data_IF_630181915443
#
_entry.id   IF_630181915443
#
_cell.length_a   1.000
_cell.length_b   1.000
_cell.length_c   1.000
_cell.angle_alpha   90.00
_cell.angle_beta   90.00
_cell.angle_gamma   90.00
#
_symmetry.space_group_name_H-M   'P 1'
#
loop_
_entity.id
_entity.type
_entity.pdbx_description
1 polymer ?
#
# COMPACT_ATOMS: atom_id res chain seq x y z
N UNK A 1 -25.94 -15.09 -2.50
CA UNK A 1 -24.59 -15.44 -3.02
C UNK A 1 -23.97 -14.17 -3.31
N UNK A 2 -23.04 -14.13 -2.60
CA UNK A 2 -22.39 -12.34 -2.04
C UNK A 2 -21.41 -12.45 -3.36
N UNK A 3 -21.47 -11.56 -4.31
CA UNK A 3 -20.48 -11.33 -5.26
C UNK A 3 -18.70 -11.01 -4.65
N UNK A 4 -18.01 -11.48 -5.06
CA UNK A 4 -16.71 -11.06 -4.30
C UNK A 4 -16.22 -9.35 -4.94
N UNK A 5 -16.56 -8.58 -4.02
CA UNK A 5 -16.35 -7.33 -4.59
C UNK A 5 -15.17 -7.08 -5.38
N UNK A 6 -15.31 -6.90 -6.40
CA UNK A 6 -13.62 -6.39 -7.10
C UNK A 6 -13.33 -5.18 -7.02
N UNK A 7 -12.30 -5.14 -6.11
CA UNK A 7 -11.90 -3.88 -5.28
C UNK A 7 -10.77 -3.54 -6.46
N UNK A 8 -11.60 -2.58 -7.08
CA UNK A 8 -11.05 -1.52 -8.24
C UNK A 8 -10.12 -0.49 -7.69
N UNK A 9 -8.86 -0.31 -7.75
CA UNK A 9 -8.13 0.62 -6.86
C UNK A 9 -8.44 2.22 -7.37
N UNK A 10 -8.35 3.12 -6.40
CA UNK A 10 -8.21 4.52 -7.26
C UNK A 10 -6.67 5.08 -7.34
N UNK A 11 -5.66 4.40 -6.91
CA UNK A 11 -4.26 4.63 -7.28
C UNK A 11 -3.48 3.54 -7.53
N UNK A 12 -2.54 3.00 -8.19
CA UNK A 12 -1.56 1.86 -8.18
C UNK A 12 -0.33 2.38 -7.94
N UNK A 13 0.89 2.00 -7.51
CA UNK A 13 2.23 1.92 -7.22
C UNK A 13 3.08 0.29 -7.65
N UNK A 14 3.71 1.01 -8.26
CA UNK A 14 5.12 -0.03 -8.56
C UNK A 14 6.59 0.06 -7.81
N UNK A 15 6.87 -0.34 -6.40
CA UNK A 15 8.28 -0.02 -5.89
C UNK A 15 9.35 -1.34 -5.51
N UNK A 16 8.54 -2.06 -6.71
CA UNK A 16 9.63 -3.41 -6.94
C UNK A 16 10.98 -2.87 -7.34
N UNK A 17 12.18 -3.43 -6.75
CA UNK A 17 13.55 -2.88 -6.70
C UNK A 17 13.40 -1.87 -5.68
N UNK A 18 12.59 -1.15 -5.27
CA UNK A 18 12.78 -0.01 -4.01
C UNK A 18 13.26 -0.14 -2.97
N UNK A 19 14.20 -0.10 -2.78
CA UNK A 19 15.20 0.04 -1.10
C UNK A 19 14.31 0.09 0.11
N UNK A 20 14.26 -0.89 1.24
CA UNK A 20 13.67 -0.76 2.52
C UNK A 20 14.56 0.91 3.14
N UNK A 21 14.30 1.73 3.50
CA UNK A 21 13.00 1.82 4.00
C UNK A 21 11.98 3.46 2.90
N UNK A 22 12.95 3.38 1.92
CA UNK A 22 11.76 4.20 0.81
C UNK A 22 10.61 3.56 -0.18
N UNK A 23 10.64 2.67 -0.02
CA UNK A 23 9.30 2.20 -0.60
C UNK A 23 7.92 2.49 0.71
N UNK A 24 8.58 1.73 1.66
CA UNK A 24 7.33 2.29 3.04
C UNK A 24 7.39 4.23 3.16
N UNK A 25 8.24 4.81 3.06
CA UNK A 25 8.17 6.44 2.54
C UNK A 25 7.28 6.55 1.59
N UNK A 26 7.48 6.26 0.13
CA UNK A 26 6.81 6.32 -0.93
C UNK A 26 5.52 5.94 -0.98
N UNK A 27 4.94 4.65 0.21
CA UNK A 27 3.61 4.26 0.00
C UNK A 27 2.94 5.71 0.93
N UNK A 28 3.28 5.53 2.26
CA UNK A 28 2.69 7.16 2.75
C UNK A 28 2.27 8.11 2.71
N UNK A 29 3.53 8.74 2.01
CA UNK A 29 3.15 9.87 0.77
C UNK A 29 2.05 9.97 -0.15
N UNK A 30 1.98 8.63 -0.87
CA UNK A 30 0.82 8.62 -1.38
C UNK A 30 -0.21 8.39 -0.50
N UNK A 31 -0.59 8.17 0.50
CA UNK A 31 -1.40 7.75 1.31
C UNK A 31 -2.11 9.14 1.94
N UNK A 32 -0.95 10.28 2.27
CA UNK A 32 -1.40 11.05 2.78
C UNK A 32 -1.86 12.32 2.03
N UNK A 33 -1.49 12.09 0.59
CA UNK A 33 -2.20 12.82 -0.62
C UNK A 33 -3.33 12.18 -1.10
N UNK A 34 -4.17 11.12 -0.53
CA UNK A 34 -5.16 10.61 -1.10
C UNK A 34 -6.43 10.84 -0.21
N UNK A 35 -7.68 10.81 -0.66
CA UNK A 35 -8.98 11.29 0.39
C UNK A 35 -8.98 9.85 1.28
N UNK A 36 -9.92 9.62 2.71
CA UNK A 36 -10.30 8.60 3.25
C UNK A 36 -11.45 7.72 2.42
N UNK A 37 -11.10 6.67 2.67
CA UNK A 37 -11.67 5.76 1.81
C UNK A 37 -11.06 5.46 0.68
N UNK A 38 -10.62 5.72 0.09
CA UNK A 38 -9.73 5.54 -1.00
C UNK A 38 -8.58 4.19 -1.38
N UNK A 39 -8.94 3.23 -2.00
CA UNK A 39 -7.82 2.14 -2.15
C UNK A 39 -6.41 2.52 -2.66
N UNK A 40 -5.35 2.35 -2.45
CA UNK A 40 -3.85 2.12 -3.09
C UNK A 40 -3.35 0.82 -3.12
N UNK A 41 -3.17 0.44 -4.53
CA UNK A 41 -2.81 -0.84 -5.20
C UNK A 41 -1.23 -0.29 -4.77
N UNK A 42 -0.39 -1.09 -4.04
CA UNK A 42 1.43 -1.15 -4.39
C UNK A 42 2.11 -2.42 -4.39
N UNK A 43 2.70 -2.68 -5.19
CA UNK A 43 3.46 -3.94 -5.65
C UNK A 43 4.97 -3.75 -5.51
N UNK A 44 5.33 -4.76 -4.54
CA UNK A 44 6.45 -5.02 -3.94
C UNK A 44 7.58 -5.66 -4.03
N UNK A 45 8.94 -6.02 -3.72
CA UNK A 45 9.33 -7.04 -3.75
C UNK A 45 9.15 -8.11 -2.59
N UNK A 46 9.05 -9.35 -3.53
CA UNK A 46 8.65 -10.79 -2.36
C UNK A 46 9.35 -10.95 -1.09
N UNK A 47 9.42 -11.28 -0.11
CA UNK A 47 10.16 -11.12 0.99
C UNK A 47 9.64 -9.95 2.53
N UNK A 48 10.50 -9.58 3.13
CA UNK A 48 10.50 -8.36 3.97
C UNK A 48 9.35 -7.75 3.43
N UNK A 49 9.86 -6.67 2.31
CA UNK A 49 8.87 -5.62 1.49
C UNK A 49 7.46 -5.68 1.66
N UNK A 50 6.89 -7.06 1.00
CA UNK A 50 4.99 -7.22 1.72
C UNK A 50 4.69 -7.58 2.68
N UNK A 51 5.79 -7.62 3.95
CA UNK A 51 5.55 -7.83 5.29
C UNK A 51 5.50 -6.75 5.99
N UNK A 52 6.36 -5.68 5.99
CA UNK A 52 6.92 -4.95 6.82
C UNK A 52 6.16 -3.65 6.28
N UNK A 53 5.99 -3.54 4.34
CA UNK A 53 5.32 -2.26 4.95
C UNK A 53 3.84 -1.76 5.06
N UNK A 54 3.14 -3.00 5.32
CA UNK A 54 1.59 -3.15 5.28
C UNK A 54 1.72 -2.75 6.99
N UNK A 55 2.49 -3.40 7.35
CA UNK A 55 2.67 -3.66 9.29
C UNK A 55 2.79 -2.28 9.80
N UNK A 56 3.92 -1.42 9.11
CA UNK A 56 4.15 -0.17 9.16
C UNK A 56 3.50 0.73 9.17
N UNK A 57 2.39 0.72 8.33
CA UNK A 57 0.97 1.63 7.61
C UNK A 57 0.11 1.12 8.74
N UNK A 58 -0.31 -0.09 9.04
CA UNK A 58 -1.40 -0.19 10.11
C UNK A 58 -0.73 0.59 11.70
N UNK A 59 0.29 0.22 11.81
CA UNK A 59 0.77 1.20 13.36
C UNK A 59 0.87 2.46 13.23
N UNK A 60 1.12 2.99 11.78
CA UNK A 60 0.35 4.57 12.09
C UNK A 60 -1.18 4.84 11.48
N UNK A 61 -2.26 3.82 11.60
CA UNK A 61 -3.33 3.63 11.73
C UNK A 61 -4.13 3.51 10.41
N UNK A 62 -3.08 3.34 9.32
CA UNK A 62 -3.99 3.01 7.77
C UNK A 62 -4.34 1.83 7.87
N UNK A 63 -5.67 1.62 7.11
CA UNK A 63 -6.26 0.17 6.82
C UNK A 63 -6.16 0.19 5.89
#
# INVERSE_FOLDING_TARGET
>A
MSNPTLLTPDAQMDLRGTPCPINFVRTKLRLEKMAPGQLLEVWLDAGEPIEQVPDSLRMEGYK
#
